data_IF_129630097309
#
_entry.id   IF_129630097309
#
_cell.length_a   1.000
_cell.length_b   1.000
_cell.length_c   1.000
_cell.angle_alpha   90.00
_cell.angle_beta   90.00
_cell.angle_gamma   90.00
#
_symmetry.space_group_name_H-M   'P 1'
#
loop_
_entity.id
_entity.type
_entity.pdbx_description
1 polymer ?
#
# COMPACT_ATOMS: atom_id res chain seq x y z
N UNK A 1 -20.90 -29.30 -11.07
CA UNK A 1 -19.84 -29.82 -11.29
C UNK A 1 -18.84 -30.18 -12.65
N UNK A 2 -18.18 -29.20 -13.10
CA UNK A 2 -17.47 -29.19 -14.23
C UNK A 2 -16.72 -30.79 -14.75
N UNK A 3 -15.76 -31.22 -13.61
CA UNK A 3 -15.24 -32.23 -13.51
C UNK A 3 -16.03 -33.61 -14.21
N UNK A 4 -16.96 -33.87 -13.32
CA UNK A 4 -18.34 -34.93 -13.47
C UNK A 4 -19.28 -34.96 -15.15
N UNK A 5 -19.14 -33.04 -15.20
CA UNK A 5 -20.23 -33.06 -16.79
C UNK A 5 -19.12 -33.18 -18.22
N UNK A 6 -17.84 -32.06 -18.40
CA UNK A 6 -16.84 -32.38 -18.98
C UNK A 6 -15.71 -33.05 -19.33
N UNK A 7 -15.44 -33.33 -17.96
CA UNK A 7 -13.82 -33.54 -17.64
C UNK A 7 -12.53 -32.20 -17.66
N UNK A 8 -13.38 -31.27 -17.26
CA UNK A 8 -12.40 -30.08 -17.20
C UNK A 8 -12.34 -29.60 -15.54
N UNK A 9 -11.12 -29.86 -15.04
CA UNK A 9 -10.76 -29.24 -14.05
C UNK A 9 -10.88 -27.84 -13.62
N UNK A 10 -11.68 -26.74 -12.51
CA UNK A 10 -11.58 -25.89 -11.74
C UNK A 10 -10.29 -25.20 -11.64
N UNK A 11 -10.10 -24.15 -11.94
CA UNK A 11 -9.33 -23.20 -10.85
C UNK A 11 -9.65 -22.48 -10.11
N UNK A 12 -9.89 -22.60 -9.15
CA UNK A 12 -9.86 -21.59 -8.23
C UNK A 12 -8.62 -20.31 -7.86
N UNK A 13 -8.76 -18.92 -8.31
CA UNK A 13 -7.91 -18.24 -7.60
C UNK A 13 -8.20 -17.09 -6.51
N UNK A 14 -7.92 -17.33 -5.20
CA UNK A 14 -7.95 -16.95 -3.84
C UNK A 14 -7.02 -15.64 -3.83
N UNK A 15 -7.30 -14.97 -3.86
CA UNK A 15 -6.55 -13.42 -3.06
C UNK A 15 -6.72 -13.31 -1.64
N UNK A 16 -5.47 -12.40 -1.47
CA UNK A 16 -5.83 -12.65 0.41
C UNK A 16 -6.18 -13.71 1.27
N UNK A 17 -5.73 -15.16 0.95
CA UNK A 17 -6.24 -16.07 1.15
C UNK A 17 -6.15 -15.71 2.90
N UNK A 18 -5.41 -15.25 3.24
CA UNK A 18 -5.18 -14.90 4.56
C UNK A 18 -6.56 -14.46 5.71
N UNK A 19 -7.28 -13.62 4.57
CA UNK A 19 -8.51 -13.00 5.26
C UNK A 19 -9.59 -13.85 5.63
N UNK A 20 -9.41 -15.51 5.02
CA UNK A 20 -10.13 -16.03 5.13
C UNK A 20 -10.06 -17.08 6.52
N UNK A 21 -11.33 -17.42 7.63
CA UNK A 21 -11.52 -17.45 8.49
C UNK A 21 -10.39 -19.19 8.23
N UNK A 22 -10.05 -19.94 9.69
CA UNK A 22 -9.61 -21.19 9.54
C UNK A 22 -10.53 -22.20 9.10
N UNK A 23 -12.48 -21.67 9.61
CA UNK A 23 -13.40 -22.30 9.01
C UNK A 23 -13.63 -23.15 7.46
N UNK A 24 -13.52 -21.26 6.98
CA UNK A 24 -13.69 -20.80 6.00
C UNK A 24 -12.32 -21.63 4.23
N UNK A 25 -11.03 -22.03 5.22
CA UNK A 25 -10.28 -22.70 4.82
C UNK A 25 -10.25 -24.37 4.71
N UNK A 26 -10.67 -24.87 5.35
CA UNK A 26 -11.06 -25.92 5.88
C UNK A 26 -11.86 -26.53 4.91
N UNK A 27 -13.44 -25.57 4.78
CA UNK A 27 -14.22 -26.25 3.73
C UNK A 27 -13.87 -25.80 2.24
N UNK A 28 -12.58 -25.12 1.75
CA UNK A 28 -11.98 -25.78 0.50
C UNK A 28 -11.08 -27.02 0.38
N UNK A 29 -11.05 -27.58 1.61
CA UNK A 29 -10.28 -28.35 1.95
C UNK A 29 -10.72 -30.22 1.24
N UNK A 30 -11.70 -30.56 1.38
CA UNK A 30 -12.54 -31.38 0.10
C UNK A 30 -12.39 -31.39 -0.65
N UNK A 31 -12.53 -30.20 -1.54
CA UNK A 31 -12.31 -29.90 -3.02
C UNK A 31 -10.91 -30.23 -3.82
N UNK A 32 -10.06 -29.56 -3.17
CA UNK A 32 -8.69 -29.82 -2.92
C UNK A 32 -8.05 -31.17 -2.90
N UNK A 33 -8.57 -31.90 -1.52
CA UNK A 33 -8.17 -33.36 -2.07
C UNK A 33 -8.78 -34.39 -2.65
N UNK A 34 -9.73 -34.10 -3.20
CA UNK A 34 -11.10 -35.21 -4.56
C UNK A 34 -10.58 -34.58 -5.86
N UNK A 35 -9.78 -33.35 -5.73
CA UNK A 35 -9.01 -33.20 -7.24
C UNK A 35 -10.01 -31.98 -7.77
N UNK A 36 -11.82 -32.38 -7.47
CA UNK A 36 -12.46 -31.09 -8.12
C UNK A 36 -11.92 -29.50 -8.48
N UNK A 37 -11.05 -29.30 -7.71
CA UNK A 37 -10.84 -27.47 -7.88
C UNK A 37 -9.27 -27.88 -7.55
N UNK A 38 -8.26 -26.94 -8.20
CA UNK A 38 -7.26 -26.58 -8.15
C UNK A 38 -7.03 -25.20 -7.49
N UNK A 39 -6.16 -25.24 -6.34
CA UNK A 39 -6.67 -24.31 -5.36
C UNK A 39 -5.24 -23.64 -5.98
N UNK A 40 -5.30 -22.03 -6.32
CA UNK A 40 -3.98 -21.09 -6.28
C UNK A 40 -4.39 -19.90 -4.93
N UNK A 41 -3.85 -19.99 -4.24
CA UNK A 41 -4.21 -19.02 -3.27
C UNK A 41 -2.69 -17.71 -2.82
N UNK A 42 -3.21 -17.10 -3.02
CA UNK A 42 -1.94 -15.27 -3.36
C UNK A 42 -2.14 -15.33 -1.14
N UNK A 43 -1.10 -14.38 -0.91
CA UNK A 43 -1.32 -13.82 -0.07
C UNK A 43 -0.18 -12.76 0.19
N UNK A 44 -0.12 -11.71 0.75
CA UNK A 44 1.16 -10.81 1.67
C UNK A 44 1.53 -11.20 2.97
N UNK A 45 0.77 -12.26 3.34
CA UNK A 45 1.73 -12.76 4.72
C UNK A 45 2.24 -13.99 4.83
N UNK A 46 2.87 -14.37 5.50
CA UNK A 46 3.77 -15.48 5.87
C UNK A 46 2.65 -16.77 6.43
N UNK A 47 2.42 -18.09 4.90
CA UNK A 47 1.58 -18.63 4.88
C UNK A 47 1.78 -19.58 5.70
N UNK A 48 2.52 -19.78 6.22
CA UNK A 48 2.88 -20.81 7.67
C UNK A 48 2.08 -20.47 8.90
N UNK A 49 1.98 -19.47 9.21
CA UNK A 49 0.98 -18.94 10.33
C UNK A 49 -0.29 -18.34 10.27
N UNK A 50 -1.08 -18.13 8.63
CA UNK A 50 -2.16 -17.72 8.23
C UNK A 50 -2.79 -18.91 7.77
N UNK A 51 -2.27 -19.45 6.93
CA UNK A 51 -3.23 -20.71 6.12
C UNK A 51 -3.01 -21.89 6.80
N UNK A 52 -4.26 -22.44 6.65
CA UNK A 52 -4.38 -23.76 7.40
C UNK A 52 -3.52 -24.49 6.87
N UNK A 53 -2.99 -25.00 8.16
CA UNK A 53 -1.43 -26.54 8.06
C UNK A 53 -2.10 -27.46 7.03
N UNK A 54 -3.64 -27.88 7.30
CA UNK A 54 -3.54 -29.24 6.41
C UNK A 54 -4.29 -28.37 4.84
N UNK A 55 -4.08 -27.64 4.14
CA UNK A 55 -4.14 -26.78 3.03
C UNK A 55 -2.41 -26.86 2.45
N UNK A 56 -1.56 -26.01 3.82
CA UNK A 56 -0.01 -26.00 3.10
C UNK A 56 0.10 -27.45 2.77
N UNK A 57 0.33 -28.59 3.97
CA UNK A 57 0.48 -29.90 3.25
C UNK A 57 0.36 -30.47 1.96
N UNK A 58 -0.52 -30.05 1.04
CA UNK A 58 -1.18 -30.32 -0.04
C UNK A 58 -0.91 -29.10 -0.81
N UNK A 59 -0.57 -28.15 -0.57
CA UNK A 59 0.16 -26.86 -1.73
C UNK A 59 1.57 -26.91 -1.39
N UNK A 60 2.13 -26.26 -3.07
CA UNK A 60 3.63 -25.47 -3.00
C UNK A 60 3.31 -23.73 -2.92
N UNK A 61 4.71 -24.07 -2.16
CA UNK A 61 4.75 -22.43 -2.07
C UNK A 61 5.45 -22.43 -2.57
N UNK A 62 5.16 -20.75 -3.34
CA UNK A 62 6.12 -19.87 -4.46
C UNK A 62 6.23 -18.53 -4.01
N UNK A 63 7.73 -18.06 -3.36
CA UNK A 63 7.92 -16.87 -3.03
C UNK A 63 8.58 -16.08 -4.21
N UNK A 64 7.42 -14.83 -4.36
CA UNK A 64 7.68 -14.21 -5.06
C UNK A 64 8.27 -12.92 -4.50
N UNK A 65 9.71 -12.87 -5.29
CA UNK A 65 10.78 -11.58 -5.18
C UNK A 65 10.03 -10.04 -5.87
N UNK A 66 10.32 -8.95 -4.91
CA UNK A 66 9.87 -7.52 -5.37
C UNK A 66 10.71 -7.82 -6.89
N UNK A 67 9.88 -6.87 -7.86
CA UNK A 67 10.12 -6.49 -9.23
C UNK A 67 11.31 -5.53 -9.07
N UNK A 68 12.71 -6.03 -10.25
CA UNK A 68 13.60 -4.95 -10.22
C UNK A 68 13.33 -3.47 -10.92
N UNK A 69 14.21 -2.75 -11.10
CA UNK A 69 13.86 -1.45 -11.62
C UNK A 69 13.64 -1.97 -13.15
N UNK A 70 14.37 -2.61 -13.47
CA UNK A 70 14.81 -3.57 -15.04
C UNK A 70 13.15 -3.45 -15.60
N UNK A 71 12.26 -4.96 -14.75
CA UNK A 71 11.20 -5.24 -14.60
C UNK A 71 10.25 -3.96 -14.80
N UNK A 72 10.59 -3.01 -14.10
CA UNK A 72 9.34 -1.89 -13.83
C UNK A 72 9.70 -0.59 -15.14
N UNK A 73 10.59 -0.86 -15.54
CA UNK A 73 10.69 -0.30 -17.02
C UNK A 73 10.19 -1.18 -18.35
N UNK A 74 10.39 -1.62 -18.33
CA UNK A 74 9.20 -2.94 -19.45
C UNK A 74 8.16 -2.81 -18.57
N UNK A 75 7.42 -2.98 -17.90
CA UNK A 75 6.36 -2.75 -17.97
C UNK A 75 5.37 -1.37 -18.35
N UNK A 76 6.43 -0.13 -17.89
CA UNK A 76 5.90 1.22 -18.62
C UNK A 76 6.45 0.98 -19.57
N UNK A 77 7.04 0.97 -20.34
CA UNK A 77 7.19 0.48 -21.84
C UNK A 77 5.83 -0.22 -22.73
N UNK A 78 6.13 -0.92 -22.39
CA UNK A 78 4.37 -2.08 -22.11
C UNK A 78 3.08 -1.27 -22.71
N UNK A 79 2.62 -0.53 -21.43
CA UNK A 79 1.65 -0.43 -20.80
C UNK A 79 1.63 0.69 -21.97
N UNK A 80 2.53 1.51 -22.29
CA UNK A 80 2.66 2.50 -23.30
C UNK A 80 2.02 2.45 -24.69
N UNK A 81 2.87 1.06 -25.15
CA UNK A 81 2.64 0.64 -26.31
C UNK A 81 1.33 -0.77 -26.49
N UNK A 82 0.91 -1.48 -25.53
CA UNK A 82 -0.24 -2.48 -25.84
C UNK A 82 -1.39 -1.51 -25.85
N UNK A 83 -2.13 -1.90 -27.19
CA UNK A 83 -3.65 -1.10 -27.29
C UNK A 83 -4.03 -1.73 -27.00
N UNK A 84 -4.59 -3.18 -26.47
CA UNK A 84 -5.58 -4.07 -26.31
C UNK A 84 -5.44 -3.89 -24.51
N UNK A 85 -4.50 -4.02 -23.98
CA UNK A 85 -4.29 -4.19 -22.22
C UNK A 85 -3.70 -3.07 -21.97
N UNK A 86 -3.28 -1.77 -22.32
CA UNK A 86 -2.30 -1.04 -22.15
C UNK A 86 -2.90 0.26 -22.70
N UNK A 87 -1.99 1.83 -22.25
CA UNK A 87 -2.58 2.99 -23.05
C UNK A 87 -2.26 3.41 -24.27
N UNK A 88 -1.93 1.82 -25.72
CA UNK A 88 -1.08 2.79 -26.58
C UNK A 88 -1.93 3.53 -27.79
N UNK A 89 -3.48 2.89 -27.33
CA UNK A 89 -4.38 4.16 -28.35
C UNK A 89 -4.12 5.23 -28.26
N UNK A 90 -3.51 5.99 -27.14
CA UNK A 90 -3.24 7.42 -26.47
C UNK A 90 -2.21 8.03 -27.94
N UNK A 91 -1.53 7.52 -28.06
CA UNK A 91 -0.23 7.77 -28.59
C UNK A 91 1.01 8.36 -27.72
N UNK A 92 0.80 7.77 -26.58
CA UNK A 92 1.54 9.04 -25.22
C UNK A 92 2.74 7.87 -25.32
N UNK A 93 4.39 8.94 -25.08
CA UNK A 93 5.66 8.47 -24.80
C UNK A 93 5.99 8.68 -23.54
N UNK A 94 7.20 8.65 -22.99
CA UNK A 94 8.25 8.83 -21.71
C UNK A 94 9.23 9.03 -22.69
N UNK A 95 9.72 10.03 -21.52
CA UNK A 95 11.03 10.29 -21.62
C UNK A 95 12.12 9.46 -20.75
N UNK A 96 12.96 9.05 -21.55
CA UNK A 96 13.76 7.91 -20.80
C UNK A 96 14.10 8.18 -18.81
N UNK A 97 14.57 9.36 -18.68
CA UNK A 97 14.68 10.41 -17.66
C UNK A 97 13.29 10.19 -16.90
N UNK A 98 12.10 10.22 -17.39
CA UNK A 98 11.24 10.37 -16.42
C UNK A 98 10.22 8.48 -16.29
N UNK A 99 11.04 7.54 -17.27
CA UNK A 99 10.38 6.23 -17.08
C UNK A 99 11.53 5.71 -15.80
N UNK A 100 13.01 6.09 -15.74
CA UNK A 100 13.65 5.47 -15.06
C UNK A 100 13.38 6.42 -13.57
N UNK A 101 12.74 7.53 -13.55
CA UNK A 101 12.89 8.20 -11.78
C UNK A 101 11.25 7.47 -11.32
N UNK A 102 10.59 7.34 -12.42
CA UNK A 102 9.44 6.50 -12.13
C UNK A 102 9.73 5.05 -11.39
N UNK A 103 10.59 4.32 -11.86
CA UNK A 103 10.93 3.05 -11.58
C UNK A 103 11.67 2.85 -10.56
N UNK A 104 12.14 3.64 -10.16
CA UNK A 104 12.89 4.17 -8.73
C UNK A 104 12.00 4.64 -7.80
N UNK A 105 11.07 5.46 -7.91
CA UNK A 105 10.31 6.05 -7.13
C UNK A 105 9.18 4.50 -6.25
N UNK A 106 8.90 4.09 -7.73
CA UNK A 106 8.02 2.70 -7.38
C UNK A 106 8.58 1.87 -6.78
N UNK A 107 9.95 1.46 -6.49
CA UNK A 107 10.60 0.20 -5.48
C UNK A 107 10.12 -0.56 -5.18
N UNK A 108 9.84 -1.12 -6.68
CA UNK A 108 9.38 -2.83 -7.16
C UNK A 108 7.83 -2.72 -7.17
N UNK A 109 6.99 -1.77 -7.12
CA UNK A 109 5.61 -1.64 -7.22
C UNK A 109 5.06 -1.26 -8.25
N UNK A 110 4.96 -2.38 -9.13
CA UNK A 110 4.15 -2.15 -10.37
C UNK A 110 3.00 -1.69 -10.54
N UNK A 111 2.23 -1.51 -9.47
CA UNK A 111 0.73 -0.79 -9.64
C UNK A 111 0.91 0.38 -9.60
N UNK A 112 2.18 0.77 -8.66
CA UNK A 112 2.37 2.60 -8.51
C UNK A 112 2.87 2.81 -9.45
N UNK A 113 3.52 2.22 -10.54
CA UNK A 113 4.33 2.51 -11.29
C UNK A 113 3.01 2.95 -12.49
N UNK A 114 2.22 1.73 -12.94
CA UNK A 114 1.79 1.80 -14.44
C UNK A 114 0.29 3.01 -13.55
N UNK A 115 -0.50 2.91 -12.38
CA UNK A 115 -1.10 3.88 -12.10
C UNK A 115 -1.12 5.34 -12.34
N UNK A 116 0.79 5.38 -12.23
CA UNK A 116 1.24 7.02 -12.60
C UNK A 116 1.39 7.05 -13.89
N UNK A 117 1.55 6.07 -14.56
CA UNK A 117 1.70 6.19 -16.11
C UNK A 117 0.41 6.39 -16.61
N UNK A 118 -1.02 5.74 -15.90
CA UNK A 118 -2.27 6.07 -16.63
C UNK A 118 -2.62 7.38 -16.30
N UNK A 119 -2.58 8.01 -14.95
CA UNK A 119 -2.66 8.99 -14.48
C UNK A 119 -2.45 10.21 -15.33
N UNK A 120 -0.82 10.13 -15.70
CA UNK A 120 0.08 11.20 -16.92
C UNK A 120 -0.69 10.88 -18.04
N UNK A 121 -1.51 9.95 -18.71
CA UNK A 121 -1.55 9.77 -20.15
C UNK A 121 -3.26 10.56 -19.65
N UNK A 122 -3.73 10.76 -18.72
CA UNK A 122 -4.98 10.98 -18.62
C UNK A 122 -5.15 12.33 -18.41
N UNK A 123 -4.35 13.06 -17.70
CA UNK A 123 -4.43 14.78 -17.54
C UNK A 123 -3.27 15.49 -17.94
N UNK A 124 -2.70 14.72 -18.89
CA UNK A 124 -1.91 15.61 -19.76
C UNK A 124 -1.99 16.18 -21.25
N UNK A 125 -1.99 17.41 -21.74
CA UNK A 125 -2.84 17.62 -23.11
C UNK A 125 -1.66 16.91 -23.50
N UNK A 126 -2.34 16.62 -25.37
CA UNK A 126 -1.60 16.70 -26.36
C UNK A 126 -0.47 17.71 -26.92
N UNK A 127 0.45 17.58 -26.99
CA UNK A 127 1.37 18.77 -27.91
C UNK A 127 0.74 19.05 -28.96
N UNK A 128 1.43 19.80 -29.83
CA UNK A 128 0.94 20.05 -31.50
C UNK A 128 1.78 19.10 -32.31
N UNK A 129 1.83 18.20 -32.04
CA UNK A 129 2.52 17.00 -32.87
C UNK A 129 1.22 15.79 -32.62
N UNK A 130 0.34 16.11 -31.75
CA UNK A 130 -0.90 15.23 -31.42
C UNK A 130 -0.57 14.20 -30.43
N UNK A 131 0.54 13.93 -29.64
CA UNK A 131 0.95 12.99 -28.78
C UNK A 131 0.99 13.82 -27.65
N UNK A 132 1.22 12.82 -26.69
CA UNK A 132 1.50 13.33 -24.87
C UNK A 132 2.56 12.76 -24.70
N UNK A 133 3.33 13.76 -23.91
CA UNK A 133 4.49 13.69 -23.94
C UNK A 133 4.64 13.86 -21.83
N UNK A 134 4.99 12.41 -22.03
CA UNK A 134 5.38 12.17 -20.25
C UNK A 134 6.78 12.89 -20.07
N UNK A 135 7.10 13.93 -19.17
CA UNK A 135 8.05 14.39 -19.03
C UNK A 135 8.12 13.90 -17.35
N UNK A 136 9.62 13.62 -16.55
CA UNK A 136 9.83 13.77 -15.51
C UNK A 136 9.15 14.96 -14.21
N UNK A 137 8.67 16.10 -14.28
CA UNK A 137 7.73 16.71 -14.50
C UNK A 137 6.48 16.51 -13.87
N UNK A 138 5.78 15.95 -15.47
CA UNK A 138 4.64 15.23 -15.13
C UNK A 138 4.35 14.26 -14.20
N UNK A 139 5.33 13.03 -14.27
CA UNK A 139 5.90 12.37 -13.43
C UNK A 139 5.55 12.12 -12.11
N UNK A 140 6.83 13.20 -11.97
CA UNK A 140 6.71 13.52 -10.22
C UNK A 140 5.26 14.29 -9.88
N UNK A 141 4.91 15.11 -10.46
CA UNK A 141 3.45 15.23 -10.30
C UNK A 141 2.07 13.99 -9.73
N UNK A 142 2.05 13.61 -10.96
CA UNK A 142 1.25 12.16 -10.67
C UNK A 142 1.42 11.47 -9.86
N UNK A 143 3.17 11.22 -9.25
CA UNK A 143 3.43 10.18 -7.72
C UNK A 143 2.92 11.09 -6.56
N UNK A 144 3.32 12.30 -6.71
CA UNK A 144 3.30 13.53 -5.09
C UNK A 144 1.71 13.56 -5.09
N UNK A 145 0.61 13.31 -6.25
CA UNK A 145 -0.95 13.76 -6.28
C UNK A 145 -1.49 12.21 -5.74
N UNK A 146 -0.71 11.06 -5.56
CA UNK A 146 -0.77 9.78 -5.01
C UNK A 146 -0.59 9.31 -3.72
N UNK A 147 0.57 10.07 -3.51
CA UNK A 147 1.28 9.89 -2.12
C UNK A 147 0.30 10.91 -1.05
N UNK A 148 -0.40 12.02 -1.54
CA UNK A 148 -1.08 12.40 -0.85
C UNK A 148 -2.84 11.07 -1.09
N UNK A 149 -2.95 11.04 -1.49
CA UNK A 149 -4.16 9.18 -1.39
C UNK A 149 -3.26 8.67 -0.61
N UNK A 150 -2.93 8.89 0.80
CA UNK A 150 -2.58 8.23 1.77
C UNK A 150 -3.77 6.88 2.05
N UNK A 151 -3.48 6.11 1.39
CA UNK A 151 -4.55 4.78 1.85
C UNK A 151 -5.05 4.63 3.18
N UNK A 152 -6.05 5.28 3.81
CA UNK A 152 -6.25 4.69 5.15
C UNK A 152 -6.84 3.88 5.47
N UNK A 153 -6.55 3.01 4.95
CA UNK A 153 -7.32 1.50 4.66
C UNK A 153 -5.81 0.53 4.45
N UNK A 154 -5.25 1.13 3.78
CA UNK A 154 -3.47 -0.33 3.15
C UNK A 154 -3.00 -0.35 4.51
N UNK A 155 -2.21 -1.65 4.29
CA UNK A 155 -1.21 -2.24 4.80
C UNK A 155 -0.07 -1.43 5.65
N UNK A 156 0.56 -0.48 4.66
CA UNK A 156 1.17 0.45 4.49
C UNK A 156 0.86 1.67 5.73
N UNK A 157 -0.16 2.06 6.19
CA UNK A 157 -1.40 2.73 7.37
C UNK A 157 -0.83 1.94 8.69
N UNK A 158 -0.87 0.71 9.11
CA UNK A 158 -1.07 0.20 9.98
C UNK A 158 0.96 -0.47 10.21
N UNK A 159 1.44 -0.40 9.10
CA UNK A 159 2.84 -0.93 9.63
C UNK A 159 3.46 0.71 10.17
N UNK A 160 3.17 1.82 9.30
CA UNK A 160 3.67 2.95 10.21
C UNK A 160 3.39 3.19 11.29
N UNK A 161 1.90 3.20 11.56
CA UNK A 161 1.21 3.45 12.91
C UNK A 161 2.53 2.42 13.61
N UNK A 162 2.31 1.09 13.60
CA UNK A 162 2.99 0.22 14.17
C UNK A 162 4.39 0.65 14.78
N UNK A 163 5.45 1.10 13.81
CA UNK A 163 6.69 1.30 13.92
C UNK A 163 6.97 3.21 14.96
N UNK A 164 5.54 3.45 14.62
CA UNK A 164 5.57 4.89 15.73
C UNK A 164 5.64 4.34 16.66
N UNK A 165 4.66 3.15 17.04
CA UNK A 165 4.62 2.88 18.56
C UNK A 165 5.96 2.27 18.84
N UNK A 166 6.18 1.38 18.32
CA UNK A 166 7.21 0.72 18.29
C UNK A 166 8.75 1.37 18.80
N UNK A 167 9.01 2.78 17.75
CA UNK A 167 9.95 3.78 17.92
C UNK A 167 9.49 4.37 19.39
N UNK A 168 9.08 4.65 20.11
CA UNK A 168 8.58 5.70 21.02
C UNK A 168 8.70 4.26 22.10
N UNK A 169 8.35 2.98 22.28
CA UNK A 169 8.33 1.94 23.24
C UNK A 169 9.90 1.58 23.16
N UNK A 170 10.76 1.85 22.06
CA UNK A 170 12.02 1.38 21.95
C UNK A 170 13.26 2.38 22.32
N UNK A 171 12.18 3.43 22.57
CA UNK A 171 12.93 5.19 23.03
C UNK A 171 14.25 5.32 22.07
N UNK A 172 13.94 5.21 20.73
CA UNK A 172 14.52 5.41 19.39
C UNK A 172 13.50 7.12 19.14
N UNK A 173 14.29 8.13 19.66
CA UNK A 173 14.19 9.32 19.66
C UNK A 173 13.82 9.89 17.92
N UNK A 174 14.71 9.54 17.54
CA UNK A 174 15.02 9.39 15.72
C UNK A 174 13.89 9.14 14.97
N UNK A 175 13.90 7.57 15.01
CA UNK A 175 12.75 7.25 14.44
C UNK A 175 10.92 7.41 14.76
N UNK A 176 10.98 7.85 16.07
CA UNK A 176 9.69 8.22 16.30
C UNK A 176 9.31 9.37 16.07
N UNK A 177 10.24 11.20 15.81
CA UNK A 177 9.84 12.16 15.28
C UNK A 177 10.27 11.49 13.59
N UNK A 178 10.50 10.71 12.97
CA UNK A 178 10.41 10.42 11.48
C UNK A 178 9.04 10.05 10.94
N UNK A 179 8.83 8.47 12.14
CA UNK A 179 7.56 8.33 11.96
C UNK A 179 6.39 9.24 12.12
N UNK A 180 6.41 10.24 12.74
CA UNK A 180 5.83 11.19 12.93
C UNK A 180 5.55 12.17 11.99
N UNK A 181 6.28 12.72 11.57
CA UNK A 181 6.65 13.47 10.36
C UNK A 181 6.03 12.59 9.18
N UNK A 182 6.22 11.26 8.85
CA UNK A 182 5.49 10.53 8.01
C UNK A 182 4.28 10.98 8.15
N UNK A 183 3.19 10.54 9.34
CA UNK A 183 2.05 10.12 9.47
C UNK A 183 1.61 11.63 9.55
N UNK A 184 1.59 12.67 9.76
CA UNK A 184 1.87 13.95 9.65
C UNK A 184 1.70 14.40 8.10
N UNK A 185 2.68 14.11 7.63
CA UNK A 185 2.93 14.38 5.73
C UNK A 185 2.03 13.29 4.71
N UNK A 186 1.31 12.36 5.45
CA UNK A 186 0.54 11.31 4.49
C UNK A 186 -0.83 11.94 5.11
N UNK A 187 -1.29 12.66 5.86
CA UNK A 187 -2.58 13.70 6.56
C UNK A 187 -3.08 12.32 7.57
N UNK A 188 -2.91 11.58 8.01
CA UNK A 188 -3.34 11.11 9.30
C UNK A 188 -3.51 12.20 10.15
N UNK A 189 -4.89 11.35 10.96
CA UNK A 189 -5.78 12.72 11.92
C UNK A 189 -4.71 12.77 13.31
N UNK A 190 -4.32 14.27 13.08
CA UNK A 190 -4.21 14.39 14.06
C UNK A 190 -4.16 14.15 15.39
N UNK A 191 -5.33 13.92 15.69
CA UNK A 191 -5.98 13.60 17.06
C UNK A 191 -5.98 11.97 17.54
N UNK A 192 -5.48 11.19 16.40
CA UNK A 192 -5.35 9.67 16.36
C UNK A 192 -3.59 9.84 16.89
N UNK A 193 -3.14 10.42 16.03
CA UNK A 193 -1.72 10.76 16.38
C UNK A 193 -1.37 11.05 18.38
N UNK A 194 -2.26 12.13 18.22
CA UNK A 194 -2.08 12.61 20.04
C UNK A 194 -2.60 11.30 20.66
N UNK A 195 -3.42 10.77 20.63
CA UNK A 195 -4.03 9.60 21.45
C UNK A 195 -2.94 8.97 21.31
N UNK A 196 -2.45 8.19 20.65
CA UNK A 196 -1.05 7.37 20.55
C UNK A 196 -0.21 7.49 21.67
N UNK A 197 0.34 9.03 21.20
CA UNK A 197 1.27 9.41 22.32
C UNK A 197 0.61 10.01 24.01
N UNK A 198 -0.24 10.10 24.22
CA UNK A 198 -0.84 9.55 25.68
C UNK A 198 -1.05 8.25 25.91
N UNK A 199 -1.66 7.57 25.25
CA UNK A 199 -1.36 6.10 25.75
C UNK A 199 0.11 5.74 26.13
N UNK A 200 0.84 5.66 24.80
CA UNK A 200 2.23 5.57 25.52
C UNK A 200 2.80 6.32 26.62
N UNK A 201 2.89 7.44 26.84
CA UNK A 201 2.78 8.51 27.93
C UNK A 201 2.05 7.45 29.16
N UNK A 202 0.96 7.06 29.31
CA UNK A 202 0.13 6.39 30.16
C UNK A 202 0.45 5.62 30.31
N UNK A 203 1.03 4.07 30.00
CA UNK A 203 1.05 2.65 30.10
C UNK A 203 2.57 2.32 29.84
N UNK A 204 3.31 3.37 29.09
CA UNK A 204 4.77 2.35 28.73
C UNK A 204 5.54 3.12 29.81
N UNK A 205 5.57 5.11 29.59
CA UNK A 205 6.26 5.32 30.80
C UNK A 205 5.55 5.79 32.16
N UNK A 206 4.88 5.49 32.10
CA UNK A 206 3.83 5.25 33.64
C UNK A 206 4.27 6.56 34.88
N UNK A 207 4.48 5.63 35.96
CA UNK A 207 5.05 6.19 36.67
C UNK A 207 6.62 6.40 36.86
N UNK A 208 7.26 6.32 35.65
CA UNK A 208 8.91 6.56 35.93
C UNK A 208 9.00 8.29 35.78
N UNK A 209 8.28 8.59 34.89
CA UNK A 209 7.98 9.98 34.71
C UNK A 209 6.17 10.71 34.97
N UNK A 210 6.00 11.28 36.14
CA UNK A 210 5.04 11.37 36.37
C UNK A 210 4.85 12.61 35.42
N UNK A 211 5.22 13.50 34.87
CA UNK A 211 5.12 14.58 33.96
C UNK A 211 4.60 14.14 32.79
N UNK A 212 4.95 13.06 31.57
CA UNK A 212 4.67 12.10 30.86
C UNK A 212 3.36 12.72 30.23
N UNK A 213 2.59 12.18 30.84
CA UNK A 213 1.08 11.94 30.93
C UNK A 213 0.62 13.37 30.92
N UNK A 214 0.85 14.52 32.01
CA UNK A 214 0.17 15.52 31.97
C UNK A 214 1.07 16.24 30.48
N UNK A 215 2.06 16.25 29.92
CA UNK A 215 2.74 17.06 29.11
C UNK A 215 1.35 16.50 27.73
N UNK A 216 1.85 15.13 27.64
CA UNK A 216 1.07 14.28 26.47
C UNK A 216 -0.73 14.76 26.66
N UNK A 217 -1.09 15.05 27.72
CA UNK A 217 -2.45 15.28 27.33
C UNK A 217 -2.75 17.09 27.49
N UNK A 218 -1.67 17.66 27.76
CA UNK A 218 -1.38 19.73 27.03
C UNK A 218 -1.45 19.27 25.83
N UNK A 219 -0.85 18.33 25.18
CA UNK A 219 -0.23 19.07 23.83
C UNK A 219 -1.58 17.95 23.04
N UNK A 220 -2.03 17.05 23.13
CA UNK A 220 -3.41 16.78 22.67
C UNK A 220 -4.29 17.52 22.82
N UNK A 221 -4.86 18.34 23.34
CA UNK A 221 -5.74 19.74 24.27
C UNK A 221 -5.48 20.74 23.39
N UNK A 222 -4.36 20.65 23.20
CA UNK A 222 -3.53 21.93 22.38
C UNK A 222 -3.65 22.05 20.62
N UNK A 223 -4.05 20.62 20.22
CA UNK A 223 -4.03 19.78 18.80
C UNK A 223 -5.40 20.14 18.97
N UNK A 224 -6.30 19.87 19.78
CA UNK A 224 -7.86 19.47 19.37
C UNK A 224 -7.99 21.09 19.11
N UNK A 225 -7.61 22.13 20.02
CA UNK A 225 -7.52 23.31 20.23
C UNK A 225 -7.61 24.26 18.40
N UNK A 226 -6.41 23.87 18.14
CA UNK A 226 -5.57 24.32 16.77
C UNK A 226 -6.77 23.96 15.78
N UNK A 227 -7.16 22.85 15.67
CA UNK A 227 -8.02 22.56 14.54
C UNK A 227 -9.34 23.02 14.57
N UNK A 228 -9.50 23.97 15.71
CA UNK A 228 -10.97 24.46 15.26
C UNK A 228 -10.88 25.53 14.79
N UNK A 229 -9.32 26.15 14.72
CA UNK A 229 -9.01 27.48 13.50
C UNK A 229 -8.27 26.86 12.44
N UNK A 230 -7.80 26.02 12.34
CA UNK A 230 -7.64 25.53 10.68
C UNK A 230 -8.41 25.23 9.93
N UNK A 231 -9.78 24.76 10.31
CA UNK A 231 -10.41 25.13 9.35
C UNK A 231 -11.42 26.09 9.01
N UNK A 232 -11.08 27.27 9.63
CA UNK A 232 -11.55 28.53 8.69
C UNK A 232 -10.11 29.27 8.40
N UNK A 233 -10.23 29.00 6.53
CA UNK A 233 -9.29 29.99 6.04
C UNK A 233 -9.70 31.24 6.08
N UNK A 234 -8.42 31.95 6.64
CA UNK A 234 -8.07 33.17 7.00
C UNK A 234 -8.10 33.92 6.00
N UNK A 235 -9.41 34.31 4.71
CA UNK A 235 -9.39 35.27 4.12
C UNK A 235 -7.94 36.19 4.40
N UNK A 236 -7.28 36.38 3.44
CA UNK A 236 -6.94 38.12 3.61
C UNK A 236 -7.71 38.75 3.33
#
# INVERSE_FOLDING_TARGET
DNLGMYGRKTILFVDEIHRFNKGQQDYLLPFVEDGTVILIGATTENPYFEVNGALLSRSVIFELKPLEKADILELIHRALTDTERGMGSYGADITEDAAEFLADIAGGDARSALNAVELGVLTTEQSEDGRIHLTQEVMAECIQKRTVRYDKTGDNHYDTISAFIKSMRGSDPDAAVYYLAKMIYAGEDERFIARRIMICASEDVGNADPMALTVAVSAAQAVELSLIHISEPTRP
#
